data_IF_740938779233
#
_entry.id   IF_740938779233
#
_cell.length_a   1.000
_cell.length_b   1.000
_cell.length_c   1.000
_cell.angle_alpha   90.00
_cell.angle_beta   90.00
_cell.angle_gamma   90.00
#
_symmetry.space_group_name_H-M   'P 1'
#
loop_
_entity.id
_entity.type
_entity.pdbx_description
1 polymer ?
#
# COMPACT_ATOMS: atom_id res chain seq x y z
N UNK A 1 13.94 0.40 -6.50
CA UNK A 1 12.81 -0.21 -5.14
C UNK A 1 12.23 -1.46 -5.50
N UNK A 2 11.91 -2.36 -3.89
CA UNK A 2 11.54 -3.55 -3.78
C UNK A 2 10.53 -3.49 -2.72
N UNK A 3 9.48 -3.65 -2.89
CA UNK A 3 8.27 -4.55 -1.84
C UNK A 3 8.16 -4.98 -0.83
N UNK A 4 8.05 -4.14 0.12
CA UNK A 4 8.43 -4.69 1.58
C UNK A 4 7.35 -4.59 2.25
N UNK A 5 5.70 -4.51 1.80
CA UNK A 5 4.56 -4.74 2.64
C UNK A 5 3.38 -4.76 1.67
N UNK A 6 2.49 -5.15 1.91
CA UNK A 6 0.96 -5.75 0.66
C UNK A 6 0.04 -6.02 1.20
N UNK A 7 -1.26 -5.35 1.40
CA UNK A 7 -2.20 -5.40 2.82
C UNK A 7 -3.66 -4.83 1.96
N UNK A 8 -4.61 -5.99 1.79
CA UNK A 8 -5.96 -5.15 1.55
C UNK A 8 -6.40 -3.69 2.64
N UNK A 9 -6.11 -3.77 3.90
CA UNK A 9 -6.56 -3.09 4.67
C UNK A 9 -5.59 -2.09 4.33
N UNK A 10 -6.20 -0.67 3.80
CA UNK A 10 -5.34 0.73 3.36
C UNK A 10 -4.91 0.81 4.54
N UNK A 11 -5.72 1.17 5.87
CA UNK A 11 -5.32 1.67 6.77
C UNK A 11 -3.74 1.14 6.93
N UNK A 12 -3.48 -0.32 7.67
CA UNK A 12 -2.23 -0.47 7.25
C UNK A 12 -1.10 -0.40 6.46
N UNK A 13 -1.51 -0.27 5.13
CA UNK A 13 -0.33 -0.03 4.09
C UNK A 13 -0.17 1.72 4.41
N UNK A 14 -0.58 2.26 4.51
CA UNK A 14 -0.62 3.74 5.33
C UNK A 14 -0.10 4.33 6.30
N UNK A 15 -0.44 3.57 7.61
CA UNK A 15 0.64 2.83 8.79
C UNK A 15 2.11 2.53 8.24
N UNK A 16 2.58 1.43 7.84
CA UNK A 16 3.59 1.22 7.21
C UNK A 16 4.31 2.30 6.50
N UNK A 17 3.76 3.12 5.74
CA UNK A 17 4.14 4.01 5.04
C UNK A 17 4.83 4.97 5.84
N UNK A 18 3.69 5.43 6.61
CA UNK A 18 4.39 6.23 7.89
C UNK A 18 5.42 6.36 8.22
N UNK A 19 5.71 4.90 9.03
CA UNK A 19 6.43 4.64 9.96
C UNK A 19 7.96 4.44 8.81
N UNK A 20 7.68 4.18 7.94
CA UNK A 20 8.96 4.25 7.03
C UNK A 20 9.90 5.79 7.08
N UNK A 21 8.67 6.21 6.62
CA UNK A 21 8.80 8.23 6.23
C UNK A 21 9.10 8.84 7.56
N UNK A 22 8.79 8.25 8.67
CA UNK A 22 9.20 8.83 9.82
C UNK A 22 10.70 8.60 10.18
N UNK A 23 11.07 7.24 9.47
CA UNK A 23 12.73 7.26 9.75
C UNK A 23 13.67 7.98 8.96
N UNK A 24 13.18 8.63 7.75
CA UNK A 24 13.45 9.26 6.45
C UNK A 24 13.91 8.54 5.57
N UNK A 25 13.12 7.26 5.38
CA UNK A 25 12.92 6.01 4.00
C UNK A 25 12.30 7.00 3.17
N UNK A 26 12.57 6.60 1.91
CA UNK A 26 12.08 7.30 0.71
C UNK A 26 10.93 6.29 0.83
N UNK A 27 9.43 6.35 0.20
CA UNK A 27 8.29 5.37 0.45
C UNK A 27 7.27 5.84 -0.72
N UNK A 28 7.11 5.12 -1.79
CA UNK A 28 5.97 4.83 -2.45
C UNK A 28 4.90 3.95 -2.25
N UNK A 29 3.37 3.97 -2.11
CA UNK A 29 2.73 3.45 -2.12
C UNK A 29 2.07 3.17 -3.56
N UNK A 30 1.68 1.93 -3.60
CA UNK A 30 0.92 1.77 -5.32
C UNK A 30 -0.71 1.17 -4.56
N UNK A 31 -1.77 1.02 -5.59
CA UNK A 31 -2.70 0.74 -5.38
C UNK A 31 -3.37 1.23 -4.34
N UNK A 32 -2.85 2.32 -3.82
CA UNK A 32 -3.89 2.96 -2.59
C UNK A 32 -5.51 3.35 -2.77
N UNK A 33 -5.74 3.49 -3.92
CA UNK A 33 -7.36 3.70 -4.61
C UNK A 33 -7.59 3.23 -4.88
N UNK A 34 -7.41 1.66 -5.53
CA UNK A 34 -7.88 0.61 -5.83
C UNK A 34 -9.38 -0.16 -5.20
N UNK A 35 -9.41 0.37 -3.74
CA UNK A 35 -10.29 0.17 -2.79
C UNK A 35 -11.82 1.01 -3.36
N UNK A 36 -11.44 1.99 -4.14
CA UNK A 36 -12.81 2.44 -4.75
C UNK A 36 -13.70 2.05 -5.72
N UNK A 37 -12.87 1.00 -6.30
CA UNK A 37 -13.68 0.16 -7.20
C UNK A 37 -13.85 -1.20 -6.89
N UNK A 38 -13.81 -1.75 -5.73
CA UNK A 38 -13.32 -2.97 -4.97
C UNK A 38 -14.66 -3.34 -5.79
N UNK A 39 -15.47 -4.95 -6.40
CA UNK A 39 -16.01 -5.36 -6.91
C UNK A 39 -16.24 -5.41 -8.58
N UNK A 40 -15.77 -4.71 -8.90
CA UNK A 40 -15.23 -4.63 -10.65
C UNK A 40 -13.76 -5.31 -10.81
N UNK A 41 -13.23 -5.60 -9.98
CA UNK A 41 -11.22 -6.43 -9.96
C UNK A 41 -11.48 -7.11 -8.83
N UNK A 42 -10.77 -8.30 -8.86
CA UNK A 42 -10.12 -9.34 -8.05
C UNK A 42 -9.38 -8.70 -6.53
N UNK A 43 -9.97 -8.84 -5.72
CA UNK A 43 -9.38 -8.12 -4.17
C UNK A 43 -7.52 -8.17 -4.11
N UNK A 44 -7.47 -9.76 -4.46
CA UNK A 44 -5.93 -9.66 -5.03
C UNK A 44 -5.51 -8.09 -5.73
N UNK A 45 -6.07 -8.02 -6.81
CA UNK A 45 -5.10 -6.55 -7.54
C UNK A 45 -5.46 -5.74 -6.84
N UNK A 46 -6.24 -5.55 -5.85
CA UNK A 46 -6.59 -4.34 -5.05
C UNK A 46 -5.87 -3.79 -3.55
N UNK A 47 -4.85 -5.24 -3.66
CA UNK A 47 -3.81 -4.89 -2.77
C UNK A 47 -3.21 -3.43 -2.19
N UNK A 48 -3.32 -2.71 -2.03
CA UNK A 48 -2.06 -2.11 -1.39
C UNK A 48 -1.32 -2.27 -1.12
N UNK A 49 0.50 -1.60 -1.35
CA UNK A 49 1.69 -2.17 -1.59
C UNK A 49 2.40 -0.92 -1.09
N UNK A 50 3.42 -1.11 -0.32
CA UNK A 50 4.81 -0.23 0.03
C UNK A 50 5.87 -1.17 -0.38
N UNK A 51 6.33 0.16 -1.27
CA UNK A 51 7.71 -0.07 -1.89
C UNK A 51 8.76 0.87 -1.10
N UNK A 52 9.85 0.69 -1.14
CA UNK A 52 11.16 1.39 -0.54
C UNK A 52 12.35 0.66 -1.64
#
# INVERSE_FOLDING_TARGET
MKKVYSNNNIALVWHVKNMLEQQGIDVVTRNDRLYSIAGEIPVTECMGEVWV
#
